data_IF_429801299136
#
_entry.id   IF_429801299136
#
_cell.length_a   1.000
_cell.length_b   1.000
_cell.length_c   1.000
_cell.angle_alpha   90.00
_cell.angle_beta   90.00
_cell.angle_gamma   90.00
#
_symmetry.space_group_name_H-M   'P 1'
#
loop_
_entity.id
_entity.type
_entity.pdbx_description
1 polymer ?
#
# COMPACT_ATOMS: atom_id res chain seq x y z
N UNK A 1 0.16 -22.92 -7.15
CA UNK A 1 -0.97 -22.30 -7.22
C UNK A 1 -2.18 -23.00 -6.25
N UNK A 2 -2.71 -22.38 -4.82
CA UNK A 2 -3.67 -23.36 -4.36
C UNK A 2 -5.07 -22.72 -5.26
N UNK A 3 -5.41 -24.21 -4.95
CA UNK A 3 -6.98 -23.93 -5.43
C UNK A 3 -8.00 -24.17 -4.68
N UNK A 4 -8.34 -23.39 -3.82
CA UNK A 4 -9.30 -23.32 -3.81
C UNK A 4 -10.97 -24.24 -4.03
N UNK A 5 -10.78 -25.26 -3.43
CA UNK A 5 -11.92 -25.67 -3.27
C UNK A 5 -13.15 -25.45 -3.20
N UNK A 6 -14.17 -25.08 -4.44
CA UNK A 6 -15.44 -24.69 -4.64
C UNK A 6 -16.31 -25.17 -3.01
N UNK A 7 -16.55 -23.67 -1.92
CA UNK A 7 -17.29 -24.33 -0.75
C UNK A 7 -18.35 -23.94 -1.33
N UNK A 8 -19.48 -24.91 -0.61
CA UNK A 8 -20.98 -24.25 -0.54
C UNK A 8 -21.47 -22.92 -0.13
N UNK A 9 -21.91 -22.54 -0.73
CA UNK A 9 -22.34 -21.33 -0.84
C UNK A 9 -23.83 -21.22 0.12
N UNK A 10 -24.23 -22.54 0.16
CA UNK A 10 -25.87 -21.99 0.96
C UNK A 10 -25.39 -22.12 2.40
N UNK A 11 -24.02 -22.05 2.73
CA UNK A 11 -24.23 -22.19 4.38
C UNK A 11 -23.08 -20.55 4.84
N UNK A 12 -23.20 -19.62 4.53
CA UNK A 12 -22.23 -18.71 4.95
C UNK A 12 -23.32 -17.95 6.31
N UNK A 13 -22.17 -18.46 6.99
CA UNK A 13 -22.75 -17.72 8.70
C UNK A 13 -22.02 -17.14 9.00
N UNK A 14 -22.14 -15.62 9.31
CA UNK A 14 -20.96 -14.75 10.04
C UNK A 14 -21.24 -14.87 11.46
N UNK A 15 -20.06 -14.60 11.81
CA UNK A 15 -19.74 -14.82 13.62
C UNK A 15 -21.03 -14.68 14.41
N UNK A 16 -21.23 -15.27 15.42
CA UNK A 16 -22.23 -14.91 16.61
C UNK A 16 -21.58 -13.94 17.50
N UNK A 17 -21.87 -12.58 16.79
CA UNK A 17 -20.87 -11.35 17.78
C UNK A 17 -22.22 -10.21 17.80
N UNK A 18 -22.20 -9.47 18.82
CA UNK A 18 -22.69 -8.15 18.24
C UNK A 18 -22.50 -7.05 17.55
N UNK A 19 -21.43 -7.61 17.17
CA UNK A 19 -20.45 -6.69 15.95
C UNK A 19 -20.97 -7.57 14.53
N UNK A 20 -20.88 -8.38 14.19
CA UNK A 20 -21.28 -8.75 12.67
C UNK A 20 -22.98 -9.47 12.78
N UNK A 21 -23.95 -8.77 13.79
CA UNK A 21 -24.78 -8.76 13.43
C UNK A 21 -25.66 -7.51 12.47
N UNK A 22 -24.58 -6.30 12.63
CA UNK A 22 -25.20 -5.63 11.64
C UNK A 22 -24.34 -5.96 10.11
N UNK A 23 -23.40 -7.05 10.24
CA UNK A 23 -23.03 -7.23 8.85
C UNK A 23 -24.02 -8.33 7.96
N UNK A 24 -24.29 -9.43 9.24
CA UNK A 24 -25.75 -10.17 9.08
C UNK A 24 -26.87 -9.99 8.65
N UNK A 25 -26.97 -8.46 9.17
CA UNK A 25 -28.50 -8.20 8.83
C UNK A 25 -28.64 -7.18 7.41
N UNK A 26 -26.87 -6.69 7.27
CA UNK A 26 -27.09 -6.23 5.73
C UNK A 26 -27.35 -7.35 4.84
N UNK A 27 -26.81 -8.03 5.17
CA UNK A 27 -26.30 -9.43 4.22
C UNK A 27 -27.62 -10.19 3.71
N UNK A 28 -28.68 -10.03 4.89
CA UNK A 28 -29.83 -10.70 4.60
C UNK A 28 -30.86 -9.56 4.17
N UNK A 29 -30.60 -8.41 3.87
CA UNK A 29 -31.39 -6.91 3.41
C UNK A 29 -30.92 -7.29 2.08
N UNK A 30 -29.73 -6.76 2.21
CA UNK A 30 -29.14 -7.27 -0.09
C UNK A 30 -29.52 -8.18 -0.64
N UNK A 31 -29.96 -9.79 0.18
CA UNK A 31 -29.60 -11.08 -0.27
C UNK A 31 -31.58 -10.90 -0.62
N UNK A 32 -32.42 -10.18 0.18
CA UNK A 32 -34.19 -9.81 0.01
C UNK A 32 -34.11 -9.16 -1.00
N UNK A 33 -33.19 -8.24 -1.36
CA UNK A 33 -32.94 -7.11 -2.36
C UNK A 33 -32.34 -7.17 -4.01
N UNK A 34 -31.82 -8.30 -3.67
CA UNK A 34 -31.27 -8.65 -5.04
C UNK A 34 -31.93 -9.89 -5.71
N UNK A 35 -33.12 -10.01 -6.13
CA UNK A 35 -33.56 -11.22 -6.44
C UNK A 35 -33.38 -11.83 -8.01
N UNK A 36 -32.22 -11.26 -8.60
CA UNK A 36 -31.69 -12.38 -9.97
C UNK A 36 -30.50 -13.09 -9.71
N UNK A 37 -30.47 -14.21 -10.30
CA UNK A 37 -29.84 -15.47 -10.18
C UNK A 37 -28.07 -15.19 -9.82
N UNK A 38 -27.83 -14.19 -10.50
CA UNK A 38 -26.42 -13.52 -10.55
C UNK A 38 -25.66 -12.38 -10.06
N UNK A 39 -27.10 -12.31 -9.09
CA UNK A 39 -26.80 -11.00 -7.89
C UNK A 39 -26.54 -11.66 -6.96
N UNK A 40 -27.62 -12.74 -6.89
CA UNK A 40 -27.50 -13.72 -5.06
C UNK A 40 -26.10 -14.42 -5.04
N UNK A 41 -25.90 -14.86 -6.37
CA UNK A 41 -24.56 -15.48 -6.66
C UNK A 41 -23.24 -14.59 -6.36
N UNK A 42 -23.29 -13.67 -6.55
CA UNK A 42 -22.13 -12.66 -6.05
C UNK A 42 -22.60 -12.35 -4.80
N UNK A 43 -23.81 -12.22 -4.14
CA UNK A 43 -23.33 -11.65 -2.89
C UNK A 43 -22.80 -12.85 -1.92
N UNK A 44 -23.23 -13.96 -2.66
CA UNK A 44 -23.41 -15.34 -1.73
C UNK A 44 -21.06 -15.51 -1.87
N UNK A 45 -20.88 -15.24 -3.08
CA UNK A 45 -19.40 -15.39 -3.02
C UNK A 45 -18.27 -14.52 -2.18
N UNK A 46 -18.84 -13.29 -1.95
CA UNK A 46 -18.89 -12.40 -1.14
C UNK A 46 -18.86 -12.91 0.24
N UNK A 47 -19.80 -13.12 0.48
CA UNK A 47 -20.14 -13.09 1.56
C UNK A 47 -19.27 -14.10 2.59
N UNK A 48 -19.02 -15.34 1.45
CA UNK A 48 -18.06 -16.46 1.89
C UNK A 48 -16.51 -15.92 2.15
N UNK A 49 -16.22 -14.80 0.86
CA UNK A 49 -14.99 -14.45 0.81
C UNK A 49 -14.75 -13.46 2.24
N UNK A 50 -15.68 -12.70 3.07
CA UNK A 50 -15.82 -12.20 4.33
C UNK A 50 -15.08 -13.24 5.26
N UNK A 51 -16.14 -14.33 5.21
CA UNK A 51 -16.16 -15.04 6.53
C UNK A 51 -14.84 -15.68 6.66
N UNK A 52 -14.14 -16.16 5.28
CA UNK A 52 -13.26 -16.63 4.98
C UNK A 52 -11.83 -15.71 5.62
N UNK A 53 -11.89 -14.77 4.95
CA UNK A 53 -10.98 -13.68 5.56
C UNK A 53 -11.18 -13.55 7.31
N UNK A 54 -12.42 -13.46 8.00
CA UNK A 54 -12.49 -13.74 9.10
C UNK A 54 -12.12 -14.62 9.83
N UNK A 55 -12.24 -15.69 9.30
CA UNK A 55 -11.45 -16.80 9.66
C UNK A 55 -9.99 -17.25 10.01
N UNK A 56 -9.81 -16.53 9.04
CA UNK A 56 -7.98 -16.87 9.00
C UNK A 56 -7.58 -15.45 9.42
N UNK A 57 -8.49 -14.89 10.16
CA UNK A 57 -7.61 -13.43 10.84
C UNK A 57 -6.64 -12.51 9.61
N UNK A 58 -7.29 -12.67 8.85
CA UNK A 58 -6.89 -11.82 7.55
C UNK A 58 -7.38 -10.34 7.08
N UNK A 59 -7.17 -9.48 6.63
CA UNK A 59 -7.55 -7.72 7.02
C UNK A 59 -8.60 -7.86 5.83
N UNK A 60 -9.69 -7.55 5.96
CA UNK A 60 -10.91 -7.56 5.26
C UNK A 60 -11.07 -6.21 4.40
N UNK A 61 -10.90 -6.24 3.15
CA UNK A 61 -11.26 -5.44 2.10
C UNK A 61 -11.16 -5.47 0.55
N UNK A 62 -12.10 -4.82 -0.07
CA UNK A 62 -12.37 -5.04 -1.24
C UNK A 62 -11.07 -5.41 -2.52
N UNK A 63 -9.99 -5.01 -2.10
CA UNK A 63 -8.79 -6.13 -2.71
C UNK A 63 -8.96 -7.47 -2.21
N UNK A 64 -8.83 -7.92 -0.76
CA UNK A 64 -8.64 -9.07 -0.64
C UNK A 64 -9.73 -9.71 -0.76
N UNK A 65 -11.51 -9.32 -0.99
CA UNK A 65 -12.26 -9.98 -1.14
C UNK A 65 -12.29 -10.09 -2.51
N UNK A 66 -11.90 -9.10 -3.42
CA UNK A 66 -12.43 -9.57 -5.21
C UNK A 66 -11.15 -10.69 -5.34
N UNK A 67 -9.71 -10.58 -4.92
CA UNK A 67 -8.75 -11.43 -4.84
C UNK A 67 -9.16 -12.87 -4.60
N UNK A 68 -10.32 -13.26 -3.65
CA UNK A 68 -10.15 -14.47 -3.08
C UNK A 68 -11.92 -14.99 -4.04
N UNK A 69 -12.45 -14.00 -4.66
CA UNK A 69 -13.07 -14.25 -5.62
C UNK A 69 -12.81 -14.73 -6.82
N UNK A 70 -11.84 -13.88 -7.56
CA UNK A 70 -11.08 -14.08 -8.27
C UNK A 70 -10.37 -15.67 -8.65
N UNK A 71 -10.25 -15.67 -7.73
CA UNK A 71 -9.02 -17.22 -7.33
C UNK A 71 -9.86 -18.28 -7.48
N UNK A 72 -11.22 -17.97 -6.65
CA UNK A 72 -11.97 -19.22 -6.53
C UNK A 72 -13.16 -18.95 -7.67
N UNK A 73 -13.74 -18.38 -8.44
CA UNK A 73 -15.11 -18.38 -9.14
C UNK A 73 -14.64 -17.36 -10.80
N UNK A 74 -13.13 -16.77 -10.88
CA UNK A 74 -13.32 -15.89 -11.70
C UNK A 74 -13.50 -14.45 -11.47
N UNK A 75 -14.46 -14.28 -10.19
CA UNK A 75 -14.90 -12.82 -10.04
C UNK A 75 -16.11 -12.94 -8.65
N UNK A 76 -16.68 -11.98 -8.37
CA UNK A 76 -16.46 -10.71 -8.70
C UNK A 76 -14.97 -10.35 -8.29
N UNK A 77 -14.40 -9.26 -9.29
CA UNK A 77 -13.48 -8.22 -9.01
C UNK A 77 -13.72 -6.92 -8.10
N UNK A 78 -12.27 -6.85 -7.66
CA UNK A 78 -12.28 -5.67 -6.54
C UNK A 78 -12.91 -4.51 -7.32
N UNK A 79 -12.41 -3.76 -8.70
CA UNK A 79 -13.02 -2.86 -9.38
C UNK A 79 -14.21 -3.08 -9.23
N UNK A 80 -15.56 -3.91 -9.09
CA UNK A 80 -16.62 -4.26 -9.14
C UNK A 80 -17.17 -4.40 -8.31
N UNK A 81 -16.39 -4.77 -7.14
CA UNK A 81 -17.20 -4.53 -5.69
C UNK A 81 -17.12 -3.01 -5.33
N UNK A 82 -16.02 -2.60 -5.51
CA UNK A 82 -15.95 -0.97 -5.30
C UNK A 82 -17.03 0.03 -5.77
N UNK A 83 -16.89 -0.22 -7.14
CA UNK A 83 -17.90 0.95 -7.86
C UNK A 83 -19.28 0.09 -7.93
N UNK A 84 -19.54 -0.89 -7.41
CA UNK A 84 -21.27 -1.08 -6.82
C UNK A 84 -22.12 -0.36 -6.18
N UNK A 85 -22.78 0.38 -7.21
CA UNK A 85 -24.55 1.11 -6.43
C UNK A 85 -24.93 0.52 -5.13
N UNK A 86 -25.34 -1.11 -5.52
CA UNK A 86 -26.03 -1.74 -5.24
C UNK A 86 -25.38 -2.67 -3.82
N UNK A 87 -24.66 -1.84 -2.94
CA UNK A 87 -24.21 -2.22 -1.58
C UNK A 87 -23.57 -3.13 -1.31
N UNK A 88 -22.49 -3.86 -2.25
CA UNK A 88 -21.65 -4.67 -2.07
C UNK A 88 -20.42 -3.95 -1.31
N UNK A 89 -19.74 -2.55 -1.46
CA UNK A 89 -18.79 -1.95 -1.16
C UNK A 89 -19.37 -1.55 0.04
N UNK A 90 -20.03 -1.43 0.76
CA UNK A 90 -21.08 -1.04 2.30
C UNK A 90 -21.17 -2.06 3.14
N UNK A 91 -21.67 -3.54 2.63
CA UNK A 91 -21.01 -4.92 3.09
C UNK A 91 -19.72 -5.23 3.06
N UNK A 92 -18.49 -5.16 2.49
CA UNK A 92 -17.60 -5.17 2.55
C UNK A 92 -16.66 -3.78 3.68
N UNK A 93 -17.43 -2.49 3.62
CA UNK A 93 -16.90 -1.76 4.52
C UNK A 93 -17.09 -1.63 6.19
N UNK A 94 -18.46 -2.47 5.86
CA UNK A 94 -18.99 -2.80 7.40
C UNK A 94 -18.44 -3.91 8.17
N UNK A 95 -17.63 -5.22 7.24
CA UNK A 95 -17.00 -6.69 7.70
C UNK A 95 -15.74 -5.82 8.06
N UNK A 96 -15.57 -5.08 7.47
CA UNK A 96 -14.32 -4.24 7.84
C UNK A 96 -13.60 -3.67 9.12
N UNK A 97 -15.08 -3.10 9.33
CA UNK A 97 -15.01 -2.36 10.92
C UNK A 97 -15.35 -2.75 11.72
N UNK A 98 -16.53 -4.42 11.30
CA UNK A 98 -16.21 -5.08 12.40
C UNK A 98 -14.81 -6.07 13.08
N UNK A 99 -14.10 -6.07 12.00
CA UNK A 99 -12.96 -6.58 12.30
C UNK A 99 -11.65 -5.73 12.59
N UNK A 100 -12.00 -4.24 12.41
CA UNK A 100 -11.17 -3.74 13.02
C UNK A 100 -10.38 -3.48 14.35
N UNK A 101 -11.88 -3.46 14.95
CA UNK A 101 -12.04 -3.24 16.74
C UNK A 101 -11.08 -4.80 17.24
N UNK A 102 -10.87 -5.50 16.41
CA UNK A 102 -10.15 -7.22 16.80
C UNK A 102 -8.69 -6.57 16.94
N UNK A 103 -8.23 -6.13 15.92
CA UNK A 103 -6.89 -5.59 15.59
C UNK A 103 -6.56 -4.94 16.84
N UNK A 104 -7.08 -3.63 17.20
CA UNK A 104 -6.98 -3.08 17.93
C UNK A 104 -6.48 -3.94 19.44
N UNK A 105 -7.27 -5.10 19.88
CA UNK A 105 -7.42 -6.33 21.13
C UNK A 105 -6.67 -7.57 20.91
N UNK A 106 -6.12 -7.67 19.22
CA UNK A 106 -5.16 -8.82 19.17
C UNK A 106 -3.91 -8.30 18.88
N UNK A 107 -3.40 -6.94 19.04
CA UNK A 107 -1.88 -6.64 19.41
C UNK A 107 -1.83 -7.10 20.66
N UNK A 108 -0.49 -7.87 20.65
CA UNK A 108 0.40 -8.53 22.11
C UNK A 108 0.00 -6.59 22.75
N UNK A 109 0.00 -6.72 23.95
CA UNK A 109 0.44 -5.59 24.69
C UNK A 109 2.02 -5.24 23.85
N UNK A 110 1.69 -3.68 23.17
CA UNK A 110 2.97 -3.58 22.12
C UNK A 110 4.25 -3.89 23.13
N UNK A 111 5.16 -4.71 22.73
CA UNK A 111 6.33 -4.12 23.50
C UNK A 111 6.74 -3.42 24.79
N UNK A 112 6.20 -1.91 24.31
CA UNK A 112 5.74 -1.17 24.76
C UNK A 112 5.53 -1.28 26.45
N UNK A 113 4.49 -1.77 26.46
CA UNK A 113 2.95 -2.49 27.44
C UNK A 113 3.89 -3.52 28.24
N UNK A 114 4.52 -4.33 28.00
CA UNK A 114 5.18 -5.37 28.58
C UNK A 114 6.53 -5.02 29.33
N UNK A 115 7.08 -3.85 28.91
CA UNK A 115 8.05 -3.12 29.25
C UNK A 115 7.86 -2.12 30.53
N UNK A 116 7.35 -1.60 29.92
CA UNK A 116 5.96 -0.44 30.98
C UNK A 116 5.49 -1.13 32.69
N UNK A 117 5.31 -2.32 32.43
CA UNK A 117 4.59 -3.34 33.66
C UNK A 117 5.59 -3.79 34.49
N UNK A 118 7.02 -3.69 33.81
CA UNK A 118 8.03 -4.38 34.58
C UNK A 118 8.70 -2.64 35.53
N UNK A 119 8.34 -1.93 35.11
CA UNK A 119 9.00 -0.83 36.35
C UNK A 119 7.58 -1.11 37.34
N UNK A 120 8.15 -1.50 38.75
CA UNK A 120 7.57 -1.89 39.71
C UNK A 120 7.15 -0.07 40.14
N UNK A 121 7.85 0.95 40.42
CA UNK A 121 7.52 2.31 40.77
C UNK A 121 6.17 3.12 39.73
N UNK A 122 5.22 3.24 40.41
CA UNK A 122 3.98 3.79 39.81
C UNK A 122 4.59 5.52 39.25
N UNK A 123 5.87 6.10 40.25
CA UNK A 123 6.11 7.39 39.34
C UNK A 123 6.75 7.21 38.39
N UNK A 124 7.98 6.65 38.04
CA UNK A 124 8.96 6.16 37.61
C UNK A 124 7.72 5.65 35.81
N UNK A 125 6.52 5.29 35.91
CA UNK A 125 6.12 4.28 35.08
C UNK A 125 5.12 5.54 34.45
N UNK A 126 5.18 6.34 35.09
CA UNK A 126 3.69 7.60 34.63
C UNK A 126 4.91 8.46 33.67
N UNK A 127 6.14 9.26 34.13
CA UNK A 127 7.21 9.45 33.81
C UNK A 127 7.67 9.05 32.29
N UNK A 128 7.81 7.82 32.16
CA UNK A 128 8.14 6.72 30.96
C UNK A 128 7.53 6.81 30.10
N UNK A 129 5.58 6.66 30.75
CA UNK A 129 4.89 6.73 29.83
C UNK A 129 4.49 8.12 29.06
N UNK A 130 4.91 9.33 29.78
CA UNK A 130 4.68 10.86 29.28
C UNK A 130 5.90 10.68 28.13
N UNK A 131 7.03 10.56 28.35
CA UNK A 131 8.19 10.13 27.28
C UNK A 131 7.51 9.69 26.15
N UNK A 132 7.10 8.24 26.27
CA UNK A 132 7.02 7.70 25.01
C UNK A 132 5.39 7.98 24.55
N UNK A 133 4.59 9.08 24.67
CA UNK A 133 3.54 9.72 24.11
C UNK A 133 4.33 11.06 23.20
N UNK A 134 5.32 11.76 24.26
CA UNK A 134 6.51 12.68 23.63
C UNK A 134 7.12 12.35 22.14
N UNK A 135 7.97 11.22 22.41
CA UNK A 135 8.27 10.38 21.44
C UNK A 135 7.64 10.00 19.96
N UNK A 136 6.63 9.72 20.28
CA UNK A 136 5.68 9.09 19.27
C UNK A 136 4.81 10.39 18.71
N UNK A 137 4.28 11.61 19.25
CA UNK A 137 4.38 12.83 18.86
C UNK A 137 5.36 13.42 17.89
N UNK A 138 6.69 13.84 18.46
CA UNK A 138 7.80 13.82 17.85
C UNK A 138 7.81 13.07 16.31
N UNK A 139 7.61 11.87 16.52
CA UNK A 139 7.85 10.94 15.40
C UNK A 139 6.42 11.23 13.97
N UNK A 140 5.72 11.34 14.75
CA UNK A 140 4.44 11.95 13.99
C UNK A 140 4.72 13.17 13.41
N UNK A 141 5.24 14.45 13.68
CA UNK A 141 5.75 15.50 13.62
C UNK A 141 6.76 15.22 12.19
N UNK A 142 7.76 14.46 12.51
CA UNK A 142 8.85 14.49 11.58
C UNK A 142 8.82 13.52 10.42
N UNK A 143 7.01 12.74 10.33
CA UNK A 143 6.72 12.30 9.17
C UNK A 143 6.05 12.96 8.21
N UNK A 144 4.99 13.53 9.24
CA UNK A 144 4.45 14.79 8.50
C UNK A 144 5.31 16.07 7.92
N UNK A 145 6.39 16.41 8.42
CA UNK A 145 7.59 17.18 7.43
C UNK A 145 8.16 16.61 6.82
N UNK A 146 8.18 15.30 6.66
CA UNK A 146 8.82 14.59 5.36
C UNK A 146 7.76 14.75 4.58
N UNK A 147 6.55 14.34 4.39
CA UNK A 147 5.41 14.10 3.71
C UNK A 147 5.46 15.69 2.89
N UNK A 148 5.59 16.75 3.88
CA UNK A 148 5.69 18.19 3.39
C UNK A 148 6.77 18.86 2.83
N UNK A 149 8.02 18.52 2.89
CA UNK A 149 9.03 18.29 2.47
C UNK A 149 9.15 17.67 0.53
N UNK A 150 8.59 16.65 0.58
CA UNK A 150 8.39 15.72 -0.42
C UNK A 150 7.36 16.55 -1.33
N UNK A 151 6.52 16.85 -0.50
CA UNK A 151 5.79 17.84 -1.33
C UNK A 151 6.21 18.88 -2.28
N UNK A 152 7.39 19.69 -1.72
CA UNK A 152 8.02 21.00 -1.76
C UNK A 152 8.70 20.92 -3.01
N UNK A 153 9.51 19.63 -2.64
CA UNK A 153 10.19 19.20 -3.63
C UNK A 153 10.14 18.69 -4.86
N UNK A 154 9.01 17.81 -5.21
CA UNK A 154 7.92 17.64 -5.85
C UNK A 154 7.74 19.65 -6.76
N UNK A 155 7.42 20.56 -6.16
CA UNK A 155 7.14 21.65 -6.98
C UNK A 155 8.72 22.35 -7.13
N UNK A 156 9.73 22.03 -6.65
CA UNK A 156 10.99 22.60 -6.79
C UNK A 156 11.23 22.67 -8.34
N UNK A 157 11.18 21.61 -9.14
CA UNK A 157 11.24 21.74 -10.35
C UNK A 157 9.95 22.64 -11.23
N UNK A 158 9.09 23.07 -10.53
CA UNK A 158 7.53 23.79 -11.04
C UNK A 158 7.97 25.31 -10.93
N UNK A 159 8.70 25.40 -9.35
CA UNK A 159 9.12 26.72 -9.05
C UNK A 159 9.89 26.88 -9.54
N UNK A 160 11.37 26.61 -9.74
CA UNK A 160 11.90 27.34 -11.15
C UNK A 160 12.19 27.43 -12.44
N UNK A 161 11.14 26.69 -12.99
CA UNK A 161 10.58 26.49 -14.06
C UNK A 161 9.56 27.87 -14.18
N UNK A 162 8.94 28.23 -13.22
CA UNK A 162 7.60 29.34 -13.02
C UNK A 162 8.07 30.64 -12.85
N UNK A 163 9.79 30.66 -12.12
CA UNK A 163 10.80 31.66 -11.85
C UNK A 163 11.27 31.96 -13.12
N UNK A 164 11.70 31.08 -13.65
CA UNK A 164 12.40 31.55 -15.13
C UNK A 164 12.14 31.95 -16.75
N UNK A 165 10.85 31.01 -16.43
CA UNK A 165 9.45 31.46 -17.58
C UNK A 165 8.28 31.96 -17.03
N UNK A 166 8.27 33.00 -17.37
CA UNK A 166 7.11 33.49 -17.04
C UNK A 166 5.92 32.90 -17.89
N UNK A 167 5.28 31.83 -16.97
CA UNK A 167 4.46 30.96 -17.21
C UNK A 167 3.15 31.89 -17.36
N UNK A 168 2.99 32.04 -18.33
CA UNK A 168 1.15 32.55 -18.20
C UNK A 168 -0.63 31.63 -18.25
N UNK A 169 0.13 30.46 -18.21
CA UNK A 169 -1.15 29.73 -18.59
C UNK A 169 -0.51 27.99 -18.21
N UNK A 170 -1.67 27.24 -17.26
CA UNK A 170 -1.48 26.11 -17.06
C UNK A 170 -0.83 25.25 -18.39
N UNK A 171 -1.37 25.53 -19.78
CA UNK A 171 -0.94 24.92 -20.64
C UNK A 171 0.77 24.74 -21.34
N UNK A 172 0.68 26.00 -20.86
CA UNK A 172 2.32 26.25 -21.15
C UNK A 172 3.60 25.31 -20.19
N UNK A 173 2.89 25.14 -18.64
CA UNK A 173 3.22 24.26 -17.77
C UNK A 173 3.19 23.22 -17.92
N UNK A 174 1.86 22.24 -18.59
CA UNK A 174 1.88 20.81 -19.29
C UNK A 174 3.17 21.07 -20.24
N UNK A 175 3.23 21.68 -21.26
CA UNK A 175 4.09 21.32 -22.49
C UNK A 175 5.68 21.68 -21.60
N UNK A 176 6.18 22.28 -20.94
CA UNK A 176 7.33 22.49 -20.44
C UNK A 176 7.18 21.14 -19.45
N UNK A 177 5.92 20.58 -18.78
CA UNK A 177 6.47 19.14 -17.87
C UNK A 177 6.80 17.90 -19.34
N UNK A 178 6.08 17.94 -20.38
CA UNK A 178 6.65 17.19 -21.42
C UNK A 178 7.53 16.96 -21.67
N UNK A 179 8.24 18.36 -22.04
CA UNK A 179 9.66 18.90 -22.51
C UNK A 179 10.75 18.26 -21.38
N UNK A 180 10.38 18.85 -20.22
CA UNK A 180 11.36 17.99 -19.30
C UNK A 180 11.46 16.45 -18.91
N UNK A 181 10.58 16.04 -19.54
CA UNK A 181 10.12 14.58 -19.98
C UNK A 181 10.89 13.76 -20.76
N UNK A 182 11.09 14.52 -22.01
CA UNK A 182 12.04 14.03 -22.66
C UNK A 182 13.22 13.91 -22.42
N UNK A 183 14.34 12.60 -23.29
CA UNK A 183 15.33 12.44 -22.95
C UNK A 183 16.18 13.25 -22.98
N UNK A 184 16.46 14.45 -21.98
CA UNK A 184 17.65 15.11 -22.55
C UNK A 184 18.62 14.23 -23.00
N UNK A 185 19.16 14.23 -24.29
CA UNK A 185 20.14 13.43 -24.93
C UNK A 185 21.45 13.67 -24.67
N UNK A 186 21.89 13.54 -22.97
CA UNK A 186 23.08 13.86 -22.97
C UNK A 186 23.55 12.41 -22.74
N UNK A 187 24.86 12.39 -24.29
CA UNK A 187 25.66 11.16 -24.44
C UNK A 187 26.56 11.23 -23.88
N UNK A 188 26.62 10.17 -22.76
CA UNK A 188 27.54 9.67 -21.29
C UNK A 188 28.85 9.34 -22.24
N UNK A 189 29.79 10.21 -21.65
CA UNK A 189 31.57 10.02 -22.47
C UNK A 189 31.89 9.07 -22.37
N UNK A 190 33.04 8.23 -22.86
CA UNK A 190 33.38 7.00 -22.37
C UNK A 190 33.99 6.56 -21.08
N UNK A 191 34.17 7.60 -20.41
CA UNK A 191 34.58 7.77 -19.05
C UNK A 191 33.42 7.41 -18.02
N UNK A 192 32.76 8.21 -18.32
CA UNK A 192 31.34 8.16 -17.53
C UNK A 192 30.92 6.17 -18.06
N UNK A 193 30.70 6.19 -18.71
CA UNK A 193 30.34 5.16 -19.15
C UNK A 193 30.86 3.63 -18.98
N UNK A 194 32.07 4.01 -18.82
CA UNK A 194 33.32 2.79 -17.83
C UNK A 194 32.95 2.75 -16.37
N UNK A 195 32.45 4.29 -15.74
CA UNK A 195 32.84 4.53 -14.67
C UNK A 195 31.54 3.73 -13.87
N UNK A 196 30.32 4.10 -15.07
CA UNK A 196 28.59 2.86 -14.64
C UNK A 196 29.37 1.77 -14.68
N UNK A 197 30.13 1.30 -15.70
CA UNK A 197 30.13 -0.12 -16.00
C UNK A 197 31.08 -0.98 -14.65
N UNK A 198 31.62 -0.32 -14.22
CA UNK A 198 32.65 -0.85 -12.89
C UNK A 198 31.84 -0.56 -11.53
N UNK A 199 31.27 0.53 -11.15
CA UNK A 199 30.43 1.05 -10.37
C UNK A 199 29.06 -0.40 -10.48
N UNK A 200 28.34 -1.03 -11.40
CA UNK A 200 27.41 -1.91 -12.22
C UNK A 200 28.06 -3.39 -11.40
N UNK A 201 29.33 -3.34 -12.12
CA UNK A 201 30.26 -4.50 -11.23
C UNK A 201 30.71 -4.79 -10.33
N UNK A 202 30.72 -3.57 -9.21
CA UNK A 202 30.98 -3.72 -7.90
C UNK A 202 29.45 -3.84 -7.23
N UNK A 203 28.36 -3.42 -7.61
CA UNK A 203 27.25 -3.90 -6.99
C UNK A 203 26.92 -5.11 -7.51
N UNK A 204 26.59 -5.92 -8.60
CA UNK A 204 26.64 -7.30 -8.17
C UNK A 204 27.40 -8.09 -7.76
N UNK A 205 28.51 -7.85 -7.49
CA UNK A 205 29.42 -8.26 -6.65
C UNK A 205 28.94 -8.57 -5.15
N UNK A 206 28.59 -7.35 -4.69
CA UNK A 206 27.90 -7.37 -3.39
C UNK A 206 26.71 -7.78 -2.97
N UNK A 207 25.60 -7.80 -3.96
CA UNK A 207 24.72 -8.19 -4.14
C UNK A 207 23.41 -6.93 -3.32
N UNK A 208 22.30 -6.87 -4.25
CA UNK A 208 21.66 -5.84 -4.04
C UNK A 208 20.23 -6.14 -3.77
N UNK A 209 19.07 -5.27 -2.85
CA UNK A 209 17.80 -5.80 -2.70
C UNK A 209 17.39 -4.22 -3.31
N UNK A 210 16.35 -4.62 -4.13
CA UNK A 210 15.58 -2.68 -4.50
C UNK A 210 14.33 -2.98 -3.69
N UNK A 211 13.80 -2.22 -2.86
CA UNK A 211 12.96 -1.72 -2.15
C UNK A 211 11.77 -1.09 -2.84
N UNK A 212 10.58 -2.12 -3.51
CA UNK A 212 9.56 -1.71 -4.33
C UNK A 212 8.47 -0.82 -4.08
N UNK A 213 8.79 -0.25 -2.86
CA UNK A 213 7.59 0.70 -2.26
C UNK A 213 8.38 1.97 -2.41
N UNK A 214 9.84 2.04 -2.47
CA UNK A 214 10.33 3.46 -2.63
C UNK A 214 11.71 3.25 -3.65
N UNK A 215 11.99 2.63 -4.34
CA UNK A 215 12.33 2.33 -5.56
C UNK A 215 14.04 2.53 -4.98
N UNK A 216 14.32 2.62 -3.61
CA UNK A 216 15.44 2.27 -3.20
C UNK A 216 16.71 1.19 -3.10
N UNK A 217 18.05 1.38 -3.38
CA UNK A 217 18.80 0.03 -3.58
C UNK A 217 19.65 0.00 -2.02
N UNK A 218 19.22 -1.22 -1.65
CA UNK A 218 20.06 -1.56 -0.30
C UNK A 218 21.08 -2.80 -0.67
N UNK A 219 22.30 -2.51 -0.03
CA UNK A 219 23.07 -3.93 0.02
C UNK A 219 22.82 -4.64 0.74
N UNK A 220 23.13 -6.08 0.56
CA UNK A 220 23.27 -7.01 1.93
C UNK A 220 23.46 -6.72 3.09
N UNK A 221 23.88 -5.56 3.95
CA UNK A 221 23.56 -5.43 5.16
C UNK A 221 23.20 -4.08 5.43
N UNK A 222 21.81 -4.51 4.50
CA UNK A 222 20.59 -2.78 4.57
C UNK A 222 21.42 -1.91 4.77
N UNK A 223 22.46 -1.33 3.89
CA UNK A 223 22.92 0.03 4.15
C UNK A 223 22.05 0.55 2.54
N UNK A 224 21.46 1.93 2.41
CA UNK A 224 21.22 2.37 1.15
C UNK A 224 22.31 2.70 0.24
N UNK A 225 22.54 1.99 -0.63
CA UNK A 225 23.40 1.99 -2.01
C UNK A 225 23.35 3.40 -2.88
N UNK A 226 21.87 3.68 -3.57
CA UNK A 226 21.01 4.60 -3.82
C UNK A 226 20.04 4.77 -3.78
N UNK A 227 19.61 6.00 -3.64
CA UNK A 227 18.30 6.51 -3.83
C UNK A 227 17.95 6.69 -4.77
N UNK A 228 15.85 6.65 -5.19
CA UNK A 228 15.33 6.17 -6.27
C UNK A 228 15.70 7.06 -7.83
N UNK A 229 16.20 8.22 -7.69
CA UNK A 229 16.43 8.82 -8.91
C UNK A 229 17.76 8.48 -9.62
N UNK A 230 18.62 7.55 -9.04
CA UNK A 230 19.74 7.07 -9.54
C UNK A 230 19.52 5.80 -9.88
N UNK A 231 18.51 4.96 -9.23
CA UNK A 231 18.23 3.78 -9.86
C UNK A 231 17.14 4.26 -11.16
N UNK A 232 16.05 4.58 -11.04
CA UNK A 232 15.88 4.84 -12.32
C UNK A 232 16.77 5.55 -13.69
N UNK A 233 17.90 6.36 -13.76
CA UNK A 233 18.87 6.52 -14.20
C UNK A 233 19.86 5.03 -14.93
N UNK A 234 20.23 4.53 -14.01
CA UNK A 234 20.62 3.18 -13.96
C UNK A 234 19.89 1.91 -15.20
N UNK A 235 18.56 1.97 -14.53
CA UNK A 235 17.67 1.18 -15.29
C UNK A 235 17.28 1.91 -16.84
N UNK A 236 17.33 2.69 -17.53
CA UNK A 236 17.46 3.25 -18.46
C UNK A 236 18.46 3.25 -19.15
N UNK A 237 20.01 3.54 -18.18
CA UNK A 237 21.13 3.06 -19.56
C UNK A 237 21.48 2.13 -19.71
N UNK A 238 20.75 0.63 -18.51
CA UNK A 238 20.78 -0.74 -18.94
C UNK A 238 20.10 -1.07 -20.21
N UNK A 239 18.38 -0.02 -19.90
CA UNK A 239 17.90 -0.62 -21.39
C UNK A 239 18.50 0.18 -22.80
N UNK A 240 19.14 1.20 -22.66
CA UNK A 240 19.61 2.15 -23.87
C UNK A 240 21.14 1.23 -24.75
N UNK A 241 21.48 0.07 -23.56
CA UNK A 241 23.28 -0.61 -23.87
C UNK A 241 22.26 -2.11 -24.46
N UNK A 242 21.05 -2.58 -23.91
CA UNK A 242 20.64 -3.59 -24.74
C UNK A 242 19.99 -3.60 -26.37
N UNK A 243 19.66 -2.27 -26.26
CA UNK A 243 19.46 -1.74 -27.82
C UNK A 243 20.25 -1.74 -28.86
N UNK A 244 21.38 -1.96 -28.34
CA UNK A 244 22.56 -1.01 -29.49
C UNK A 244 23.51 -2.83 -29.35
N UNK A 245 23.29 -3.64 -29.26
CA UNK A 245 23.92 -5.27 -29.58
C UNK A 245 23.01 -5.98 -30.37
#
# INVERSE_FOLDING_TARGET
>A
MTTYQKPDLSKIAFRDDPRWTAVAALFEQLSADKHTPQAQATLARIGWAIVTLDGASATITAAAVGKLCVDTWGGPRAQSIANDQAGYAKLVSFAKAAQAVRTERKRPPARKDDLLSRINDPMTRAEVQLLVAELQTSRSQVATLRAGLRRVEALGPITAALAQYRIESLEQLADLLRESKRPTGHTFTSDEKDSVHRFLAALDAEGFTVNESTGELFGRTGRRLARNGFVHVLRRIAESLDTNS
#
